data_IF_014321167428
#
_entry.id   IF_014321167428
#
_cell.length_a   1.000
_cell.length_b   1.000
_cell.length_c   1.000
_cell.angle_alpha   90.00
_cell.angle_beta   90.00
_cell.angle_gamma   90.00
#
_symmetry.space_group_name_H-M   'P 1'
#
loop_
_entity.id
_entity.type
_entity.pdbx_description
1 polymer ?
#
# COMPACT_ATOMS: atom_id res chain seq x y z
N UNK A 1 3.82 -4.51 26.78
CA UNK A 1 3.12 -3.61 26.10
C UNK A 1 2.11 -4.52 25.63
N UNK A 2 0.51 -4.87 25.79
CA UNK A 2 -0.46 -5.75 25.25
C UNK A 2 -0.96 -4.27 23.26
N UNK A 3 -0.79 -4.51 22.45
CA UNK A 3 -1.23 -3.70 20.76
C UNK A 3 -2.13 -4.67 20.35
N UNK A 4 -3.41 -4.06 20.48
CA UNK A 4 -4.18 -4.42 19.31
C UNK A 4 -3.92 -3.55 17.72
N UNK A 5 -3.37 -4.84 17.29
CA UNK A 5 -3.17 -4.35 15.40
C UNK A 5 -4.55 -4.88 14.50
N UNK A 6 -5.12 -3.34 14.24
CA UNK A 6 -6.54 -3.68 13.39
C UNK A 6 -6.30 -3.31 11.78
N UNK A 7 -6.27 -4.48 11.02
CA UNK A 7 -6.88 -4.70 9.65
C UNK A 7 -8.09 -5.02 9.04
N UNK A 8 -8.32 -4.29 7.88
CA UNK A 8 -9.60 -5.18 7.07
C UNK A 8 -9.54 -6.45 7.04
N UNK A 9 -8.47 -6.96 6.22
CA UNK A 9 -8.31 -8.67 5.88
C UNK A 9 -7.25 -9.11 6.83
N UNK A 10 -7.04 -10.23 7.30
CA UNK A 10 -6.40 -11.05 8.21
C UNK A 10 -5.80 -11.66 7.45
N UNK A 11 -5.41 -12.04 5.62
CA UNK A 11 -5.25 -13.02 4.87
C UNK A 11 -4.35 -12.00 3.81
N UNK A 12 -3.20 -12.57 3.53
CA UNK A 12 -2.14 -12.33 2.26
C UNK A 12 -2.74 -11.58 1.14
N UNK A 13 -3.36 -10.06 0.97
CA UNK A 13 -3.36 -9.66 -0.06
C UNK A 13 -2.92 -8.92 -0.99
N UNK A 14 -1.83 -7.93 -0.48
CA UNK A 14 -0.97 -7.07 -0.76
C UNK A 14 0.21 -6.39 0.43
N UNK A 15 0.58 -5.00 -0.08
CA UNK A 15 1.79 -4.37 0.52
C UNK A 15 1.09 -4.01 1.97
N UNK A 16 -0.16 -3.67 2.04
CA UNK A 16 -0.62 -3.43 3.71
C UNK A 16 -0.68 -4.94 4.04
N UNK A 17 -0.92 -5.98 3.80
CA UNK A 17 -0.76 -6.87 4.82
C UNK A 17 0.26 -7.38 5.01
N UNK A 18 1.06 -7.39 4.36
CA UNK A 18 2.99 -7.62 4.59
C UNK A 18 3.78 -6.83 5.81
N UNK A 19 3.47 -5.41 5.26
CA UNK A 19 3.40 -4.32 6.63
C UNK A 19 2.94 -5.30 7.93
N UNK A 20 1.49 -5.28 7.73
CA UNK A 20 0.59 -5.68 8.93
C UNK A 20 1.05 -6.98 10.25
N UNK A 21 0.97 -8.27 8.94
CA UNK A 21 2.24 -9.90 9.77
C UNK A 21 3.23 -8.90 10.14
N UNK A 22 4.18 -8.25 9.42
CA UNK A 22 5.10 -8.04 9.33
C UNK A 22 5.75 -6.96 11.24
N UNK A 23 4.76 -6.14 10.85
CA UNK A 23 4.47 -5.43 12.33
C UNK A 23 4.58 -6.11 13.06
N UNK A 24 3.30 -7.48 13.39
CA UNK A 24 3.22 -8.08 14.12
C UNK A 24 4.13 -9.08 14.91
N UNK A 25 5.22 -9.52 14.09
CA UNK A 25 6.29 -10.19 14.25
C UNK A 25 7.44 -9.53 14.61
N UNK A 26 7.25 -8.37 14.44
CA UNK A 26 8.56 -7.44 15.07
C UNK A 26 8.16 -6.76 16.36
N UNK A 27 6.84 -6.98 16.98
CA UNK A 27 5.93 -6.18 17.86
C UNK A 27 6.60 -7.63 19.11
N UNK A 28 6.48 -8.88 18.50
CA UNK A 28 6.34 -9.94 19.44
C UNK A 28 7.79 -10.53 19.37
N UNK A 29 8.79 -9.94 18.75
CA UNK A 29 10.44 -10.35 18.80
C UNK A 29 10.59 -9.02 20.01
N UNK A 30 10.54 -8.19 19.72
CA UNK A 30 10.56 -6.45 20.88
C UNK A 30 9.68 -7.14 22.43
N UNK A 31 9.00 -8.75 22.56
CA UNK A 31 8.77 -8.67 23.76
C UNK A 31 7.49 -8.49 24.14
N UNK A 32 6.07 -7.69 23.48
CA UNK A 32 5.29 -7.26 22.96
C UNK A 32 3.91 -8.40 23.00
N UNK A 33 2.88 -8.49 23.48
CA UNK A 33 1.51 -9.41 23.22
C UNK A 33 0.75 -8.76 22.06
N UNK A 34 0.80 -9.13 21.19
CA UNK A 34 0.26 -8.80 20.12
C UNK A 34 -0.91 -9.52 20.08
N UNK A 35 -2.53 -8.76 19.77
CA UNK A 35 -3.80 -9.13 19.57
C UNK A 35 -4.09 -8.98 18.18
N UNK A 36 -5.44 -9.23 17.38
CA UNK A 36 -5.79 -8.91 16.04
C UNK A 36 -7.22 -8.24 16.18
N UNK A 37 -7.55 -7.56 15.19
CA UNK A 37 -9.16 -7.22 14.88
C UNK A 37 -9.37 -7.18 13.42
N UNK A 38 -10.12 -7.74 12.54
CA UNK A 38 -10.43 -7.78 11.80
C UNK A 38 -11.90 -8.54 11.30
N UNK A 39 -11.80 -8.19 9.62
CA UNK A 39 -13.54 -9.07 8.99
C UNK A 39 -12.76 -10.32 8.85
N UNK A 40 -14.23 -10.90 9.12
CA UNK A 40 -13.70 -12.51 8.70
C UNK A 40 -14.08 -13.00 7.13
N UNK A 41 -13.48 -13.75 6.71
CA UNK A 41 -13.17 -14.26 5.62
C UNK A 41 -12.75 -15.62 5.47
N UNK A 42 -12.90 -16.50 4.44
CA UNK A 42 -12.54 -17.91 4.15
C UNK A 42 -10.91 -18.09 4.31
N UNK A 43 -10.55 -16.84 4.00
CA UNK A 43 -9.00 -17.12 3.78
C UNK A 43 -8.27 -16.40 5.11
N UNK A 44 -8.75 -16.23 5.73
CA UNK A 44 -8.20 -15.87 7.03
C UNK A 44 -7.48 -16.77 7.82
N UNK A 45 -6.27 -16.39 7.94
CA UNK A 45 -5.31 -17.06 8.80
C UNK A 45 -5.80 -17.45 10.57
N UNK A 46 -5.38 -18.80 10.89
CA UNK A 46 -5.67 -18.80 12.10
C UNK A 46 -5.55 -17.90 13.10
N UNK A 47 -6.85 -17.68 13.83
CA UNK A 47 -6.78 -16.19 15.16
C UNK A 47 -7.39 -16.51 16.46
N UNK A 48 -6.81 -16.58 17.68
CA UNK A 48 -7.43 -16.25 18.86
C UNK A 48 -8.82 -15.50 18.60
N UNK A 49 -8.35 -14.28 18.34
CA UNK A 49 -9.31 -13.41 18.34
C UNK A 49 -10.39 -13.76 17.25
N UNK A 50 -10.39 -14.44 16.31
CA UNK A 50 -11.58 -14.70 15.16
C UNK A 50 -12.75 -14.94 15.39
N UNK A 51 -13.49 -14.95 17.07
CA UNK A 51 -14.57 -14.77 17.01
C UNK A 51 -15.29 -13.59 17.18
N UNK A 52 -14.15 -12.76 17.45
CA UNK A 52 -14.26 -11.29 17.78
C UNK A 52 -14.29 -10.22 16.20
N UNK A 53 -14.40 -10.93 15.15
CA UNK A 53 -14.06 -10.22 13.77
C UNK A 53 -15.86 -10.01 13.46
N UNK A 54 -15.71 -9.02 12.68
CA UNK A 54 -16.62 -8.43 12.11
C UNK A 54 -16.92 -9.68 10.67
N UNK A 55 -18.11 -9.41 10.68
CA UNK A 55 -19.20 -9.92 9.95
C UNK A 55 -18.93 -9.35 8.28
N UNK A 56 -18.52 -10.12 7.26
CA UNK A 56 -18.21 -9.69 6.13
C UNK A 56 -19.46 -9.40 5.52
N UNK A 57 -19.46 -8.21 4.73
CA UNK A 57 -20.39 -7.72 3.68
C UNK A 57 -20.52 -8.05 2.22
N UNK A 58 -20.91 -9.49 1.82
CA UNK A 58 -21.05 -9.97 0.62
C UNK A 58 -22.30 -9.20 -0.15
N UNK A 59 -21.78 -8.29 -1.15
CA UNK A 59 -22.37 -7.65 -1.93
C UNK A 59 -22.80 -8.62 -3.15
N UNK A 60 -22.20 -9.42 -3.62
CA UNK A 60 -22.14 -10.46 -4.19
C UNK A 60 -23.71 -11.66 -4.64
N UNK A 61 -24.72 -11.30 -4.12
CA UNK A 61 -26.12 -12.24 -3.91
C UNK A 61 -27.05 -11.04 -4.34
N UNK A 62 -28.05 -11.63 -4.92
CA UNK A 62 -29.46 -10.47 -4.85
C UNK A 62 -29.85 -10.27 -3.73
N UNK A 63 -29.41 -8.93 -3.22
CA UNK A 63 -30.10 -8.50 -2.33
C UNK A 63 -31.33 -7.71 -1.95
N UNK A 64 -32.13 -7.52 -0.94
CA UNK A 64 -33.37 -6.96 -1.39
C UNK A 64 -33.01 -5.73 -0.94
N UNK A 65 -33.95 -4.68 -1.29
CA UNK A 65 -33.86 -3.21 -1.21
C UNK A 65 -33.25 -2.41 0.50
N UNK A 66 -34.34 -3.12 1.71
CA UNK A 66 -33.75 -3.27 2.71
C UNK A 66 -32.31 -3.52 3.19
N UNK A 67 -32.14 -4.68 2.44
CA UNK A 67 -30.38 -5.09 2.93
C UNK A 67 -29.60 -4.03 2.26
N UNK A 68 -29.74 -3.55 0.78
CA UNK A 68 -28.50 -3.19 0.24
C UNK A 68 -28.60 -1.84 1.27
N UNK A 69 -30.13 -1.12 1.90
CA UNK A 69 -29.84 -0.29 2.90
C UNK A 69 -28.76 -0.18 4.13
N UNK A 70 -29.34 -1.52 4.98
CA UNK A 70 -28.87 -1.93 5.99
C UNK A 70 -27.10 -1.84 5.32
N UNK A 71 -26.90 -2.44 4.68
CA UNK A 71 -25.15 -2.21 4.16
C UNK A 71 -24.32 -1.30 4.05
N UNK A 72 -25.32 -0.15 3.21
CA UNK A 72 -25.09 0.99 3.24
C UNK A 72 -24.86 1.70 4.49
N UNK A 73 -25.86 1.77 5.19
CA UNK A 73 -25.43 2.20 6.54
C UNK A 73 -24.45 1.47 7.25
N UNK A 74 -24.35 0.61 7.63
CA UNK A 74 -23.15 -0.09 7.88
C UNK A 74 -21.78 -0.17 7.61
N UNK A 75 -21.58 0.76 6.15
CA UNK A 75 -20.40 1.11 5.34
C UNK A 75 -20.28 2.32 5.72
N UNK A 76 -21.13 3.27 6.62
CA UNK A 76 -20.87 4.53 6.98
C UNK A 76 -20.55 4.27 8.42
N UNK A 77 -21.00 3.92 9.36
CA UNK A 77 -20.78 3.27 11.07
C UNK A 77 -21.29 1.82 11.40
N UNK A 78 -20.39 0.86 11.43
CA UNK A 78 -20.39 -0.47 12.03
C UNK A 78 -20.93 -0.70 13.49
N UNK A 79 -22.36 -0.69 13.81
CA UNK A 79 -22.58 -0.70 15.11
C UNK A 79 -22.17 -2.80 16.11
N UNK A 80 -22.63 -3.60 15.03
CA UNK A 80 -21.33 -4.52 14.90
C UNK A 80 -19.90 -4.50 15.32
N UNK A 81 -19.01 -3.45 14.69
CA UNK A 81 -17.75 -3.52 14.85
C UNK A 81 -17.16 -2.89 15.58
N UNK A 82 -18.25 -1.99 16.15
CA UNK A 82 -18.18 -1.08 17.78
C UNK A 82 -18.72 -2.00 18.90
N UNK A 83 -19.25 -3.13 18.37
CA UNK A 83 -19.46 -4.38 19.81
C UNK A 83 -18.63 -5.12 20.34
N UNK A 84 -18.08 -5.62 19.04
CA UNK A 84 -17.11 -6.47 19.08
C UNK A 84 -15.82 -6.33 19.45
N UNK A 85 -15.52 -5.12 18.69
CA UNK A 85 -14.00 -4.67 19.12
C UNK A 85 -14.10 -3.93 20.98
N UNK A 86 -15.26 -3.29 21.60
CA UNK A 86 -15.52 -3.25 22.51
C UNK A 86 -15.44 -4.40 23.80
N UNK A 87 -16.38 -5.83 23.41
CA UNK A 87 -16.33 -6.60 23.73
C UNK A 87 -14.49 -7.35 24.18
N UNK A 88 -14.04 -7.18 22.79
CA UNK A 88 -12.32 -7.31 22.89
C UNK A 88 -11.30 -6.77 24.11
N UNK A 89 -11.96 -5.35 23.70
CA UNK A 89 -11.19 -4.10 24.50
C UNK A 89 -11.38 -4.55 26.04
N UNK A 90 -12.70 -4.84 26.26
CA UNK A 90 -12.67 -5.15 27.73
C UNK A 90 -12.06 -6.46 28.02
N UNK A 91 -12.10 -7.70 27.31
CA UNK A 91 -11.23 -8.88 27.76
C UNK A 91 -10.02 -8.41 27.55
N UNK A 92 -9.00 -7.87 27.05
CA UNK A 92 -7.96 -8.35 26.70
C UNK A 92 -7.28 -6.96 27.07
N UNK A 93 -8.20 -6.02 27.40
CA UNK A 93 -7.29 -4.28 27.64
C UNK A 93 -6.05 -4.33 27.08
N UNK A 94 -5.85 -3.78 25.76
CA UNK A 94 -4.54 -3.50 25.53
C UNK A 94 -4.31 -2.52 25.66
N UNK A 95 -2.83 -2.00 25.52
CA UNK A 95 -2.15 -0.63 25.66
C UNK A 95 -2.70 0.25 24.80
N UNK A 96 -2.57 -0.20 23.36
CA UNK A 96 -2.25 0.47 22.35
C UNK A 96 -3.67 0.05 21.23
N UNK A 97 -4.49 0.87 20.45
CA UNK A 97 -4.83 0.47 19.00
C UNK A 97 -4.48 1.29 18.22
N UNK A 98 -3.72 0.18 17.08
CA UNK A 98 -3.06 0.58 16.21
C UNK A 98 -3.61 -0.09 14.80
N UNK A 99 -4.07 0.82 13.68
CA UNK A 99 -5.05 0.67 13.11
C UNK A 99 -4.10 0.62 11.39
N UNK A 100 -4.36 0.02 10.11
CA UNK A 100 -3.68 -0.16 9.18
C UNK A 100 -5.10 0.39 8.34
N UNK A 101 -6.47 -0.41 8.26
CA UNK A 101 -6.85 -0.59 6.59
C UNK A 101 -8.62 -0.80 7.52
N UNK A 102 -9.52 0.21 7.72
CA UNK A 102 -10.41 0.05 8.53
C UNK A 102 -11.68 0.68 7.67
N UNK A 103 -11.38 1.78 6.82
CA UNK A 103 -12.57 2.17 5.93
C UNK A 103 -13.85 1.11 5.72
N UNK A 104 -14.94 1.33 5.37
CA UNK A 104 -16.05 0.83 4.60
C UNK A 104 -16.57 -0.91 5.37
N UNK A 105 -15.65 -1.46 6.38
CA UNK A 105 -16.02 -2.82 7.20
C UNK A 105 -15.77 -2.48 8.43
N UNK A 106 -15.04 -1.63 8.71
CA UNK A 106 -14.67 -1.20 10.52
C UNK A 106 -14.98 -0.47 10.97
N UNK A 107 -14.70 0.78 9.63
CA UNK A 107 -15.55 1.91 10.02
C UNK A 107 -15.24 2.86 11.15
N UNK A 108 -15.63 4.13 10.96
CA UNK A 108 -15.25 4.92 12.34
C UNK A 108 -15.29 4.64 13.63
N UNK A 109 -16.34 3.83 13.93
CA UNK A 109 -16.99 3.02 15.08
C UNK A 109 -16.20 2.30 15.96
N UNK A 110 -14.77 2.24 15.25
CA UNK A 110 -13.69 1.16 15.96
C UNK A 110 -13.14 1.77 17.27
N UNK A 111 -12.91 3.69 16.34
CA UNK A 111 -11.98 4.76 17.19
C UNK A 111 -12.98 5.19 18.15
N UNK A 112 -14.17 4.99 18.14
CA UNK A 112 -15.27 5.77 19.21
C UNK A 112 -15.18 4.77 20.04
N UNK A 113 -15.10 3.16 19.99
CA UNK A 113 -14.83 2.09 21.05
C UNK A 113 -13.68 2.54 21.66
N UNK A 114 -12.81 2.91 20.93
CA UNK A 114 -11.02 3.03 21.95
C UNK A 114 -11.25 4.17 22.58
N UNK A 115 -12.04 5.55 22.22
CA UNK A 115 -12.00 6.52 23.29
C UNK A 115 -12.81 6.76 23.64
N UNK A 116 -13.77 5.64 23.96
CA UNK A 116 -14.72 5.59 25.46
C UNK A 116 -13.78 5.08 26.41
N UNK A 117 -13.09 3.65 26.29
CA UNK A 117 -12.20 3.23 26.95
C UNK A 117 -10.58 3.75 27.12
N UNK A 118 -10.58 4.98 26.72
CA UNK A 118 -9.13 5.94 26.98
C UNK A 118 -8.09 5.23 26.34
N UNK A 119 -8.12 4.62 25.00
CA UNK A 119 -6.90 3.73 25.20
C UNK A 119 -6.46 4.59 23.68
N UNK A 120 -5.01 4.69 23.40
CA UNK A 120 -4.70 5.50 22.71
C UNK A 120 -4.85 5.05 21.15
N UNK A 121 -4.52 5.16 19.87
CA UNK A 121 -5.13 4.89 18.93
C UNK A 121 -4.03 5.44 17.59
N UNK A 122 -3.97 4.73 17.11
CA UNK A 122 -2.43 5.12 16.36
C UNK A 122 -3.17 4.57 14.78
N UNK A 123 -3.07 5.49 13.31
CA UNK A 123 -3.28 5.11 12.09
C UNK A 123 -2.01 5.47 11.15
N UNK A 124 -1.59 3.99 10.46
CA UNK A 124 -0.64 4.09 9.77
C UNK A 124 -1.71 4.13 8.31
N UNK A 125 -1.39 4.74 7.66
CA UNK A 125 -2.19 5.25 5.67
C UNK A 125 -1.17 4.65 5.30
N UNK A 126 -2.03 2.82 4.57
CA UNK A 126 -1.44 2.26 3.60
C UNK A 126 -2.41 2.94 2.16
N UNK A 127 -3.54 3.49 2.38
CA UNK A 127 -3.95 4.21 1.21
C UNK A 127 -4.58 5.71 1.52
N UNK A 128 -5.10 6.25 0.76
CA UNK A 128 -5.60 7.69 0.75
C UNK A 128 -6.94 7.82 1.17
N UNK A 129 -7.61 6.82 1.46
CA UNK A 129 -8.92 7.19 2.05
C UNK A 129 -9.38 8.02 3.27
N UNK A 130 -8.35 8.56 3.75
CA UNK A 130 -8.76 9.77 4.90
C UNK A 130 -8.99 11.27 3.82
N UNK A 131 -8.77 11.57 2.83
CA UNK A 131 -8.52 12.30 1.98
C UNK A 131 -9.31 12.38 0.62
N UNK A 132 -9.42 10.84 -0.15
CA UNK A 132 -10.11 11.03 -1.12
C UNK A 132 -11.41 9.72 -0.71
N UNK A 133 -12.53 9.91 -1.63
CA UNK A 133 -12.92 8.45 -1.32
C UNK A 133 -13.17 7.47 -2.56
N UNK A 134 -12.00 7.75 -3.36
CA UNK A 134 -12.20 6.79 -4.20
C UNK A 134 -10.50 6.06 -3.75
N UNK A 135 -10.09 6.71 -2.72
CA UNK A 135 -8.44 6.39 -2.00
C UNK A 135 -7.40 6.45 -3.05
N UNK A 136 -7.76 6.37 -4.09
CA UNK A 136 -6.14 6.35 -5.24
C UNK A 136 -5.92 7.57 -5.67
N UNK A 137 -7.40 8.63 -5.13
CA UNK A 137 -6.39 9.86 -6.19
C UNK A 137 -6.52 9.74 -7.41
N UNK A 138 -7.05 9.13 -8.19
CA UNK A 138 -7.49 9.15 -10.14
C UNK A 138 -8.91 9.45 -10.41
N UNK A 139 -8.69 10.20 -11.33
CA UNK A 139 -9.79 10.28 -12.10
C UNK A 139 -9.81 10.05 -13.00
N UNK A 140 -10.40 8.29 -13.87
CA UNK A 140 -9.78 8.49 -15.34
C UNK A 140 -8.96 8.18 -15.70
N UNK A 141 -8.14 7.43 -14.57
CA UNK A 141 -6.56 7.56 -14.93
C UNK A 141 -5.81 8.91 -14.98
N UNK A 142 -6.17 10.03 -14.44
CA UNK A 142 -5.56 11.29 -14.29
C UNK A 142 -5.52 11.26 -12.54
N UNK A 143 -3.81 11.86 -12.21
CA UNK A 143 -4.47 12.50 -11.03
C UNK A 143 -4.93 13.30 -10.43
N UNK A 144 -5.85 13.31 -9.51
CA UNK A 144 -7.11 14.20 -9.02
C UNK A 144 -6.61 14.46 -7.55
N UNK A 145 -7.05 15.41 -7.32
CA UNK A 145 -6.71 16.55 -6.01
C UNK A 145 -8.23 16.98 -5.49
N UNK A 146 -9.45 17.06 -6.38
CA UNK A 146 -10.03 17.87 -6.28
C UNK A 146 -11.46 17.94 -4.27
N UNK A 147 -11.03 16.44 -4.28
CA UNK A 147 -11.50 16.18 -2.80
C UNK A 147 -10.48 16.44 -1.59
N UNK A 148 -9.29 16.46 -1.99
CA UNK A 148 -8.45 16.82 -0.66
C UNK A 148 -8.82 17.86 0.42
N UNK A 149 -9.73 19.14 0.24
CA UNK A 149 -10.05 19.75 1.03
C UNK A 149 -10.98 19.35 1.64
N UNK A 150 -11.47 17.93 1.31
CA UNK A 150 -12.85 17.52 1.95
C UNK A 150 -14.07 17.98 1.26
N UNK A 151 -14.07 18.31 0.34
CA UNK A 151 -14.88 18.93 -0.59
C UNK A 151 -15.77 17.08 -1.47
N UNK A 152 -16.03 15.95 -0.61
CA UNK A 152 -15.80 14.90 -1.30
C UNK A 152 -17.46 14.14 -2.50
N UNK A 153 -17.95 15.81 -2.44
CA UNK A 153 -18.86 15.44 -3.72
C UNK A 153 -18.43 15.35 -5.08
N UNK A 154 -16.84 15.77 -5.14
CA UNK A 154 -16.49 15.87 -6.28
C UNK A 154 -16.34 14.35 -6.96
N UNK A 155 -16.37 13.31 -5.75
CA UNK A 155 -16.21 12.08 -6.35
C UNK A 155 -17.52 12.16 -7.14
N UNK A 156 -18.97 12.36 -6.67
CA UNK A 156 -20.08 12.22 -7.44
C UNK A 156 -19.85 12.65 -8.45
N UNK A 157 -20.11 14.21 -8.32
CA UNK A 157 -19.65 14.46 -9.99
C UNK A 157 -18.44 13.90 -10.90
N UNK A 158 -17.61 13.64 -10.91
CA UNK A 158 -16.70 12.83 -11.66
C UNK A 158 -16.78 11.79 -12.11
N UNK A 159 -17.92 10.93 -10.92
CA UNK A 159 -18.00 9.49 -11.14
C UNK A 159 -17.00 8.52 -10.96
N UNK A 160 -15.63 9.14 -10.16
CA UNK A 160 -14.26 8.60 -9.99
C UNK A 160 -13.70 7.33 -9.30
N UNK A 161 -15.21 6.82 -8.94
CA UNK A 161 -14.79 5.53 -8.31
C UNK A 161 -15.56 4.37 -8.93
N UNK A 162 -15.18 3.33 -9.75
CA UNK A 162 -15.52 2.31 -10.32
C UNK A 162 -16.54 2.38 -10.99
N UNK A 163 -16.68 3.65 -11.87
CA UNK A 163 -17.79 4.37 -12.76
C UNK A 163 -18.82 4.22 -12.62
N UNK A 164 -19.42 4.35 -10.94
CA UNK A 164 -20.82 4.47 -10.56
C UNK A 164 -21.13 5.00 -9.68
N UNK A 165 -22.01 5.85 -9.75
CA UNK A 165 -22.45 6.69 -9.24
C UNK A 165 -22.86 6.55 -7.85
N UNK A 166 -23.52 5.11 -7.86
CA UNK A 166 -23.75 4.93 -6.56
C UNK A 166 -22.71 4.04 -5.27
N UNK A 167 -21.85 3.96 -6.04
CA UNK A 167 -20.31 3.95 -5.48
C UNK A 167 -19.81 4.69 -4.62
N UNK A 168 -20.00 5.96 -5.88
CA UNK A 168 -19.44 7.44 -5.26
C UNK A 168 -20.35 8.22 -4.33
N UNK A 169 -21.31 7.72 -4.55
CA UNK A 169 -22.29 8.73 -3.81
C UNK A 169 -21.93 7.46 -2.09
N UNK A 170 -21.93 6.80 -2.06
CA UNK A 170 -21.85 5.65 -0.50
C UNK A 170 -20.59 6.32 -0.54
N UNK A 171 -19.16 6.11 -1.01
CA UNK A 171 -17.83 6.76 -0.72
C UNK A 171 -17.58 8.16 -0.30
N UNK A 172 -18.74 9.15 -1.27
CA UNK A 172 -18.92 10.22 -0.56
C UNK A 172 -19.40 10.27 0.76
N UNK A 173 -20.34 10.05 1.25
CA UNK A 173 -21.30 9.87 2.47
C UNK A 173 -20.49 9.19 3.25
N UNK A 174 -19.73 8.45 3.49
CA UNK A 174 -18.60 7.45 4.56
C UNK A 174 -17.50 9.02 4.87
N UNK A 175 -16.90 9.40 3.48
CA UNK A 175 -16.08 10.76 3.84
C UNK A 175 -16.33 11.77 4.07
N UNK A 176 -17.24 12.21 4.41
CA UNK A 176 -18.36 13.29 5.06
C UNK A 176 -18.56 12.93 6.40
N UNK A 177 -19.16 11.92 6.69
CA UNK A 177 -19.41 11.31 8.17
C UNK A 177 -18.03 10.95 9.09
N UNK A 178 -17.12 10.95 8.52
CA UNK A 178 -15.98 10.85 8.86
C UNK A 178 -15.23 12.21 9.06
N UNK A 179 -15.48 12.80 8.38
CA UNK A 179 -15.05 14.46 8.31
C UNK A 179 -15.37 14.96 9.36
N UNK A 180 -17.65 15.31 9.23
CA UNK A 180 -17.82 16.02 10.46
C UNK A 180 -18.30 15.19 12.34
N UNK A 181 -18.22 13.88 11.86
CA UNK A 181 -17.60 12.80 12.94
C UNK A 181 -16.60 13.42 14.39
N UNK A 182 -15.18 14.25 12.78
CA UNK A 182 -14.45 14.47 13.86
C UNK A 182 -13.12 13.16 13.88
N UNK A 183 -13.04 11.76 13.24
CA UNK A 183 -12.91 10.66 13.55
C UNK A 183 -11.14 10.90 13.67
N UNK A 184 -10.91 11.69 12.28
CA UNK A 184 -9.62 12.05 12.05
C UNK A 184 -8.86 13.04 13.32
N UNK A 185 -9.55 13.57 14.10
CA UNK A 185 -9.27 13.93 15.50
C UNK A 185 -9.55 13.39 16.30
N UNK A 186 -9.72 12.22 16.46
CA UNK A 186 -9.89 11.35 17.91
C UNK A 186 -8.55 10.12 17.36
N UNK A 187 -7.97 10.25 16.32
CA UNK A 187 -7.11 9.21 16.24
C UNK A 187 -5.68 9.94 16.60
N UNK A 188 -4.75 9.62 17.45
CA UNK A 188 -3.87 10.12 18.47
C UNK A 188 -2.39 10.20 17.68
N UNK A 189 -2.12 9.96 16.93
CA UNK A 189 -0.92 9.64 16.16
C UNK A 189 -1.17 8.89 14.29
N UNK A 190 -0.61 10.17 13.34
CA UNK A 190 -0.59 9.26 12.20
C UNK A 190 0.80 8.95 11.46
N UNK A 191 0.61 7.52 11.39
CA UNK A 191 1.80 7.18 10.64
C UNK A 191 1.89 7.27 9.15
N UNK A 192 3.13 8.01 8.25
CA UNK A 192 2.66 8.34 7.06
C UNK A 192 3.78 7.52 6.25
N UNK A 193 3.86 6.47 5.25
CA UNK A 193 5.21 6.04 4.29
C UNK A 193 5.89 6.27 3.51
N UNK A 194 5.24 7.59 3.22
CA UNK A 194 6.36 8.34 2.64
C UNK A 194 5.67 9.98 2.94
N UNK A 195 6.64 11.41 2.59
CA UNK A 195 6.40 12.60 2.89
C UNK A 195 5.19 13.05 2.18
N UNK A 196 5.24 12.19 0.51
CA UNK A 196 4.14 12.67 0.15
C UNK A 196 3.10 12.21 0.43
N UNK A 197 2.57 11.23 1.50
CA UNK A 197 1.29 10.92 1.65
C UNK A 197 1.18 11.99 3.28
N UNK A 198 2.22 12.27 3.94
CA UNK A 198 2.13 13.66 5.10
C UNK A 198 1.45 14.72 4.64
N UNK A 199 2.48 15.49 3.41
CA UNK A 199 2.27 15.78 2.65
C UNK A 199 0.56 16.49 2.74
N UNK A 200 0.00 15.42 2.01
CA UNK A 200 -1.32 15.18 1.76
C UNK A 200 -2.35 15.31 2.78
N UNK A 201 -2.08 14.44 3.73
CA UNK A 201 -2.76 14.93 4.97
C UNK A 201 -2.48 15.76 6.09
N UNK A 202 -1.74 16.92 6.08
CA UNK A 202 -1.59 18.03 6.47
C UNK A 202 -2.40 18.86 5.69
N UNK A 203 -2.17 18.99 3.84
CA UNK A 203 -2.84 19.55 3.07
C UNK A 203 -4.24 19.66 3.46
N UNK A 204 -4.97 18.60 4.01
CA UNK A 204 -6.41 18.18 3.82
C UNK A 204 -6.73 18.92 5.25
N UNK A 205 -5.82 19.50 6.35
CA UNK A 205 -6.14 20.01 7.43
C UNK A 205 -8.06 19.12 8.44
N UNK A 206 -7.56 17.85 8.13
CA UNK A 206 -8.49 16.80 8.64
C UNK A 206 -8.28 16.71 10.27
N UNK A 207 -7.07 16.50 10.75
CA UNK A 207 -6.64 16.87 11.87
C UNK A 207 -5.65 17.66 12.15
N UNK A 208 -5.00 17.59 13.68
CA UNK A 208 -3.99 18.11 14.65
C UNK A 208 -3.27 17.42 15.11
N UNK A 209 -3.69 16.07 15.23
CA UNK A 209 -2.43 15.00 15.87
C UNK A 209 -1.56 14.97 15.30
N UNK A 210 -0.69 14.80 15.97
CA UNK A 210 0.52 14.67 14.76
C UNK A 210 0.77 13.21 14.07
N UNK A 211 1.47 13.92 13.19
CA UNK A 211 1.64 12.90 11.34
C UNK A 211 3.26 12.78 11.61
N UNK A 212 3.64 11.25 11.46
CA UNK A 212 5.31 10.64 11.16
C UNK A 212 5.31 10.33 10.43
N UNK A 213 6.46 11.25 9.69
CA UNK A 213 6.66 10.22 8.60
C UNK A 213 7.89 9.25 8.66
N UNK A 214 7.49 7.99 8.70
CA UNK A 214 8.33 6.35 8.60
C UNK A 214 7.88 5.49 7.34
N UNK A 215 8.83 5.53 6.83
CA UNK A 215 9.00 4.31 5.65
C UNK A 215 8.55 3.08 5.89
N UNK A 216 8.33 2.32 5.18
CA UNK A 216 7.60 0.91 5.49
C UNK A 216 8.94 0.01 5.59
N UNK A 217 9.04 -0.50 6.40
CA UNK A 217 10.04 -1.94 6.76
C UNK A 217 10.01 -3.24 5.78
N UNK A 218 11.45 -3.74 5.40
CA UNK A 218 11.30 -5.11 4.79
C UNK A 218 11.23 -6.01 5.88
N UNK A 219 11.11 -7.25 5.69
CA UNK A 219 10.80 -8.41 6.78
C UNK A 219 12.39 -8.43 7.46
N UNK A 220 11.96 -8.59 8.36
CA UNK A 220 13.45 -8.67 9.78
C UNK A 220 14.85 -9.88 9.05
N UNK A 221 13.78 -10.77 8.35
CA UNK A 221 15.05 -11.98 7.66
C UNK A 221 15.94 -11.52 6.41
N UNK A 222 14.86 -10.52 5.64
CA UNK A 222 15.39 -9.89 4.47
C UNK A 222 17.05 -9.99 4.37
N UNK A 223 17.94 -10.31 3.70
CA UNK A 223 19.15 -10.53 3.26
C UNK A 223 19.30 -9.64 2.35
N UNK A 224 20.33 -8.47 2.68
CA UNK A 224 20.17 -6.97 2.20
C UNK A 224 21.67 -7.46 1.47
N UNK A 225 22.01 -7.91 0.24
CA UNK A 225 22.97 -8.46 -0.21
C UNK A 225 23.09 -8.37 -1.97
N UNK A 226 23.78 -8.09 -2.35
CA UNK A 226 23.84 -8.11 -4.08
C UNK A 226 23.71 -9.63 -4.36
N UNK A 227 22.04 -10.12 -5.23
CA UNK A 227 22.28 -11.43 -4.95
C UNK A 227 22.12 -11.70 -6.82
N UNK A 228 22.76 -12.60 -7.15
CA UNK A 228 22.56 -12.91 -8.63
C UNK A 228 23.36 -11.71 -9.43
N UNK A 229 23.65 -12.01 -10.78
CA UNK A 229 24.58 -11.36 -11.84
C UNK A 229 23.22 -10.06 -12.22
N UNK A 230 23.99 -10.05 -12.79
CA UNK A 230 23.16 -8.63 -13.64
C UNK A 230 22.56 -10.03 -15.21
N UNK A 231 21.44 -9.68 -15.26
CA UNK A 231 20.33 -10.29 -16.13
C UNK A 231 20.31 -9.43 -17.50
N UNK A 232 19.81 -10.08 -18.41
CA UNK A 232 19.78 -9.44 -19.64
C UNK A 232 18.35 -8.70 -20.30
N UNK A 233 17.19 -9.01 -18.82
CA UNK A 233 16.02 -8.51 -19.07
C UNK A 233 15.65 -7.91 -17.96
N UNK A 234 14.41 -6.98 -18.45
CA UNK A 234 13.66 -6.13 -17.36
C UNK A 234 12.67 -6.55 -16.89
N UNK A 235 12.55 -6.51 -15.52
CA UNK A 235 11.51 -7.29 -15.07
C UNK A 235 10.28 -6.28 -14.48
N UNK A 236 8.73 -6.63 -14.33
CA UNK A 236 7.68 -6.24 -13.87
C UNK A 236 7.21 -7.21 -12.83
N UNK A 237 7.00 -7.07 -11.82
CA UNK A 237 6.34 -7.53 -10.87
C UNK A 237 5.17 -6.92 -9.79
N UNK A 238 3.98 -7.77 -9.94
CA UNK A 238 2.49 -7.12 -9.02
C UNK A 238 1.34 -6.72 -9.52
N UNK A 239 0.59 -6.58 -8.88
CA UNK A 239 -1.01 -6.54 -9.86
C UNK A 239 -1.12 -6.04 -10.70
N UNK A 240 -1.29 -6.51 -12.11
CA UNK A 240 -2.05 -6.14 -13.38
C UNK A 240 -3.05 -5.11 -12.97
N UNK A 241 -3.15 -4.22 -12.79
CA UNK A 241 -4.09 -2.72 -13.23
C UNK A 241 -3.74 -1.32 -13.21
N UNK A 242 -4.81 -0.44 -13.87
CA UNK A 242 -4.31 0.03 -14.71
C UNK A 242 -3.10 1.32 -13.86
N UNK A 243 -3.78 1.68 -12.40
CA UNK A 243 -2.76 2.40 -12.13
C UNK A 243 -1.18 1.98 -11.71
N UNK A 244 -1.10 1.09 -11.64
CA UNK A 244 0.59 0.19 -11.98
C UNK A 244 0.94 1.05 -13.39
N UNK A 245 0.88 1.55 -14.29
CA UNK A 245 1.51 1.97 -15.57
C UNK A 245 1.35 0.91 -16.37
N UNK A 246 1.54 -0.43 -16.62
CA UNK A 246 1.64 -1.28 -17.63
C UNK A 246 1.86 -1.07 -19.05
N UNK A 247 0.80 -0.99 -19.36
CA UNK A 247 0.48 -0.09 -20.91
C UNK A 247 1.48 0.70 -21.15
N UNK A 248 1.69 1.48 -20.17
CA UNK A 248 2.97 2.72 -20.78
C UNK A 248 4.44 2.03 -20.35
N UNK A 249 4.62 0.86 -19.75
CA UNK A 249 5.87 -0.14 -19.63
C UNK A 249 6.09 -0.82 -21.08
N UNK A 250 4.93 -1.25 -21.43
CA UNK A 250 4.66 -2.12 -23.03
C UNK A 250 4.92 -0.84 -24.43
N UNK A 251 4.84 0.25 -24.39
CA UNK A 251 4.72 0.85 -25.31
C UNK A 251 6.12 1.46 -25.21
N UNK A 252 6.47 1.96 -23.60
CA UNK A 252 8.31 2.03 -23.63
C UNK A 252 9.11 1.12 -23.92
N UNK A 253 8.83 -0.16 -24.32
CA UNK A 253 9.62 -1.42 -24.54
C UNK A 253 9.82 -1.15 -26.42
N UNK A 254 9.28 -0.73 -27.20
CA UNK A 254 8.83 -0.44 -28.69
C UNK A 254 9.87 0.22 -28.99
N UNK A 255 10.21 1.17 -28.41
CA UNK A 255 11.39 2.88 -28.37
C UNK A 255 12.73 1.28 -27.57
N UNK A 256 12.87 0.34 -27.45
CA UNK A 256 14.01 -0.59 -27.03
C UNK A 256 14.27 -1.61 -27.56
N UNK A 257 15.59 -1.80 -28.38
CA UNK A 257 15.89 -2.64 -29.34
C UNK A 257 16.40 -3.76 -28.45
N UNK A 258 15.60 -4.96 -28.92
CA UNK A 258 16.38 -6.02 -28.49
C UNK A 258 16.56 -6.63 -26.82
N UNK A 259 15.69 -5.92 -25.86
CA UNK A 259 15.58 -5.96 -24.56
C UNK A 259 14.02 -6.30 -24.40
N UNK A 260 14.37 -7.81 -23.66
CA UNK A 260 13.40 -8.35 -23.20
C UNK A 260 12.65 -7.47 -21.75
N UNK A 261 11.05 -7.98 -21.99
CA UNK A 261 9.99 -7.97 -20.41
C UNK A 261 9.56 -9.01 -20.46
N UNK A 262 9.63 -9.38 -18.99
CA UNK A 262 9.06 -10.62 -18.05
C UNK A 262 7.76 -9.73 -16.98
N UNK A 263 6.95 -10.29 -17.33
CA UNK A 263 5.74 -9.36 -16.25
C UNK A 263 5.12 -10.64 -15.56
N UNK A 264 5.01 -10.16 -14.21
CA UNK A 264 4.69 -11.51 -13.33
C UNK A 264 3.79 -10.73 -12.20
N UNK A 265 2.70 -11.07 -12.58
CA UNK A 265 1.34 -11.10 -11.68
C UNK A 265 0.15 -11.43 -12.47
N UNK A 266 -0.63 -11.01 -12.03
CA UNK A 266 -2.61 -10.82 -12.40
C UNK A 266 -3.33 -10.32 -11.85
N UNK A 267 -4.67 -9.48 -12.92
CA UNK A 267 -5.28 -8.43 -12.72
C UNK A 267 -6.07 -7.93 -13.48
N UNK A 268 -7.05 -7.16 -13.21
CA UNK A 268 -7.97 -6.77 -14.33
C UNK A 268 -7.96 -6.20 -15.39
N UNK A 269 -5.89 -5.49 -15.71
CA UNK A 269 -5.66 -5.42 -17.31
C UNK A 269 -5.20 -6.17 -17.69
N UNK A 270 -4.97 -7.94 -17.21
CA UNK A 270 -4.19 -8.75 -18.28
C UNK A 270 -4.28 -8.71 -19.79
N UNK A 271 -6.20 -8.60 -20.25
CA UNK A 271 -6.42 -8.84 -21.65
C UNK A 271 -5.99 -7.40 -22.11
N UNK A 272 -5.72 -6.65 -21.42
CA UNK A 272 -5.60 -5.21 -22.23
C UNK A 272 -3.85 -5.25 -22.57
N UNK A 273 -3.36 -6.07 -21.42
CA UNK A 273 -1.45 -5.77 -21.97
C UNK A 273 -1.23 -6.55 -22.53
N UNK A 274 -1.86 -7.88 -23.26
CA UNK A 274 -1.77 -8.83 -24.31
C UNK A 274 -2.49 -8.13 -25.74
N UNK A 275 -3.15 -7.64 -25.41
CA UNK A 275 -4.25 -6.83 -26.99
C UNK A 275 -2.66 -5.78 -26.94
N UNK A 276 -2.04 -5.13 -26.32
CA UNK A 276 -0.92 -3.80 -26.37
C UNK A 276 0.69 -4.58 -26.97
N UNK A 277 0.49 -5.33 -26.38
CA UNK A 277 1.88 -6.52 -26.81
C UNK A 277 1.82 -6.79 -28.03
N UNK A 278 0.39 -7.17 -28.43
CA UNK A 278 0.27 -8.18 -30.20
C UNK A 278 0.29 -6.46 -31.15
N UNK A 279 -0.43 -5.62 -30.43
CA UNK A 279 -0.63 -4.40 -31.46
C UNK A 279 1.04 -3.68 -31.87
N UNK A 280 1.68 -3.69 -30.70
CA UNK A 280 3.34 -3.64 -31.11
C UNK A 280 4.51 -4.44 -31.03
N UNK A 281 3.55 -5.94 -31.62
CA UNK A 281 4.55 -6.74 -31.70
C UNK A 281 5.67 -7.07 -31.02
N UNK A 282 5.50 -7.02 -30.20
CA UNK A 282 5.74 -7.58 -28.66
C UNK A 282 5.92 -8.98 -28.40
N UNK A 283 5.59 -9.73 -29.09
CA UNK A 283 5.09 -11.01 -28.36
C UNK A 283 6.64 -11.85 -28.21
N UNK A 284 7.54 -11.61 -29.07
CA UNK A 284 9.22 -12.29 -29.04
C UNK A 284 9.88 -11.75 -27.39
N UNK A 285 9.27 -10.55 -27.37
CA UNK A 285 10.37 -9.88 -26.10
C UNK A 285 9.40 -9.51 -25.19
N UNK A 286 8.36 -9.40 -24.88
CA UNK A 286 7.34 -9.30 -23.68
C UNK A 286 6.66 -10.37 -23.34
N UNK A 287 6.48 -11.36 -22.39
CA UNK A 287 6.41 -12.71 -21.82
C UNK A 287 5.39 -11.84 -20.29
N UNK A 288 4.77 -13.06 -20.65
CA UNK A 288 3.88 -12.56 -19.26
C UNK A 288 4.07 -14.05 -18.59
N UNK A 289 4.14 -14.18 -17.05
CA UNK A 289 4.23 -15.35 -16.75
C UNK A 289 3.13 -15.78 -15.88
N UNK A 290 2.16 -15.00 -15.17
CA UNK A 290 1.12 -14.89 -14.19
C UNK A 290 1.38 -14.76 -12.76
N UNK A 291 1.07 -15.72 -11.79
CA UNK A 291 1.48 -14.72 -10.98
C UNK A 291 2.32 -16.10 -10.25
N UNK A 292 3.35 -15.26 -9.50
CA UNK A 292 4.47 -15.87 -8.73
C UNK A 292 4.72 -15.70 -7.45
N UNK A 293 5.06 -15.94 -6.67
CA UNK A 293 5.49 -15.82 -5.24
C UNK A 293 6.45 -16.79 -4.50
N UNK A 294 7.22 -16.67 -3.23
CA UNK A 294 7.96 -17.36 -3.03
C UNK A 294 9.74 -17.24 -3.67
N UNK A 295 9.83 -18.37 -3.32
CA UNK A 295 11.61 -18.49 -4.25
C UNK A 295 11.43 -18.39 -6.00
N UNK A 296 10.45 -18.84 -6.19
CA UNK A 296 10.40 -18.79 -7.72
C UNK A 296 9.93 -17.16 -7.92
N UNK A 297 9.22 -16.35 -7.70
CA UNK A 297 9.09 -14.55 -7.99
C UNK A 297 10.65 -14.20 -7.47
N UNK A 298 11.52 -15.16 -6.72
CA UNK A 298 13.03 -14.37 -6.32
C UNK A 298 13.78 -14.82 -7.38
N UNK A 299 13.69 -15.85 -8.02
CA UNK A 299 14.23 -16.45 -9.15
C UNK A 299 14.40 -14.82 -10.45
N UNK A 300 13.14 -14.66 -10.32
CA UNK A 300 12.63 -13.78 -11.32
C UNK A 300 13.92 -12.30 -10.90
N UNK A 301 13.75 -12.20 -9.56
CA UNK A 301 14.31 -10.86 -9.60
C UNK A 301 15.92 -10.44 -9.22
N UNK A 302 16.62 -11.83 -8.97
CA UNK A 302 17.76 -12.37 -8.98
C UNK A 302 18.36 -12.47 -10.36
N UNK A 303 17.79 -12.49 -11.80
CA UNK A 303 18.27 -12.90 -12.77
C UNK A 303 18.13 -11.65 -13.58
N UNK A 304 17.01 -11.15 -13.30
CA UNK A 304 16.80 -9.15 -14.14
C UNK A 304 18.29 -8.88 -14.13
N UNK A 305 18.01 -7.60 -15.09
CA UNK A 305 18.81 -6.21 -15.17
C UNK A 305 18.28 -5.25 -14.04
N UNK A 306 17.15 -5.28 -14.13
CA UNK A 306 16.27 -4.20 -13.28
C UNK A 306 14.89 -4.45 -12.98
N UNK A 307 14.02 -3.81 -11.80
CA UNK A 307 13.04 -3.95 -11.87
C UNK A 307 12.29 -2.49 -12.20
N UNK A 308 11.09 -2.52 -13.19
CA UNK A 308 10.60 -1.46 -13.37
C UNK A 308 9.20 -1.38 -12.28
N UNK A 309 8.92 0.28 -12.09
CA UNK A 309 7.57 0.26 -11.19
C UNK A 309 6.90 1.68 -11.54
N UNK A 310 6.92 1.28 -12.95
CA UNK A 310 5.94 2.19 -14.10
C UNK A 310 4.52 3.11 -13.26
N UNK A 311 3.96 3.02 -11.94
CA UNK A 311 3.20 3.37 -11.56
C UNK A 311 2.84 4.82 -11.80
N UNK A 312 1.26 4.96 -12.17
CA UNK A 312 1.05 5.93 -12.40
C UNK A 312 0.06 6.79 -11.40
N UNK A 313 0.06 6.64 -10.20
CA UNK A 313 -0.68 6.96 -8.80
C UNK A 313 0.06 6.93 -7.98
N UNK A 314 -0.48 7.85 -6.59
CA UNK A 314 0.13 8.14 -5.78
C UNK A 314 0.31 6.89 -4.87
N UNK A 315 1.78 6.59 -5.23
CA UNK A 315 2.54 4.96 -4.80
C UNK A 315 2.36 5.01 -3.14
N UNK A 316 2.17 4.55 -2.20
CA UNK A 316 2.40 4.62 -0.34
C UNK A 316 3.94 4.92 -0.32
N UNK A 317 4.40 3.39 -0.62
CA UNK A 317 5.39 3.10 -0.53
C UNK A 317 6.63 2.12 -1.70
N UNK A 318 5.91 1.38 -2.02
CA UNK A 318 6.31 0.73 -3.42
C UNK A 318 7.37 -0.51 -2.88
N UNK A 319 6.50 -1.55 -2.07
CA UNK A 319 7.30 -2.68 -1.79
C UNK A 319 8.17 -3.85 -2.67
N UNK A 320 7.83 -3.67 -3.97
CA UNK A 320 8.32 -3.51 -5.27
C UNK A 320 9.88 -3.45 -5.37
N UNK A 321 10.25 -2.02 -5.07
CA UNK A 321 11.08 -0.94 -5.39
C UNK A 321 12.26 -1.35 -3.80
N UNK A 322 11.73 -1.88 -3.19
CA UNK A 322 12.30 -1.37 -1.32
C UNK A 322 13.38 -3.15 -1.78
N UNK A 323 11.90 -3.96 -2.12
CA UNK A 323 12.91 -5.60 -2.23
C UNK A 323 14.00 -5.76 -3.22
N UNK A 324 13.87 -4.96 -4.89
CA UNK A 324 14.34 -5.02 -5.67
C UNK A 324 16.02 -4.42 -5.24
N UNK A 325 15.76 -3.96 -4.44
CA UNK A 325 17.18 -2.75 -3.88
C UNK A 325 18.12 -3.39 -2.61
N UNK A 326 16.79 -4.60 -2.32
CA UNK A 326 17.67 -5.19 -0.94
C UNK A 326 18.33 -6.12 -1.42
N UNK A 327 17.96 -6.32 -3.02
CA UNK A 327 18.74 -8.21 -3.97
C UNK A 327 19.85 -7.42 -4.37
N UNK A 328 19.91 -5.93 -4.53
CA UNK A 328 20.78 -5.49 -5.27
C UNK A 328 20.25 -5.10 -6.53
N UNK A 329 19.31 -4.87 -7.00
CA UNK A 329 18.77 -4.57 -8.23
C UNK A 329 18.31 -3.38 -8.61
N UNK A 330 18.94 -3.06 -9.69
CA UNK A 330 18.53 -1.12 -9.72
C UNK A 330 16.52 -1.15 -9.90
N UNK A 331 16.65 -0.51 -9.67
CA UNK A 331 15.31 0.00 -10.13
C UNK A 331 14.43 1.44 -10.76
N UNK A 332 14.01 0.82 -11.64
CA UNK A 332 13.32 2.18 -12.45
C UNK A 332 12.20 2.45 -12.48
N UNK A 333 11.65 3.96 -11.99
CA UNK A 333 10.75 3.70 -11.42
C UNK A 333 10.15 5.11 -11.87
N UNK A 334 8.51 5.55 -12.00
CA UNK A 334 8.09 6.83 -12.20
C UNK A 334 8.24 7.97 -10.92
N UNK A 335 8.25 9.16 -11.29
CA UNK A 335 7.86 10.08 -9.69
C UNK A 335 6.49 10.16 -9.47
N UNK A 336 5.59 8.52 -8.81
CA UNK A 336 4.88 8.46 -8.63
C UNK A 336 4.95 8.44 -6.84
N UNK A 337 3.93 9.50 -6.14
CA UNK A 337 4.14 9.47 -4.57
C UNK A 337 5.27 9.40 -3.99
N UNK A 338 5.13 8.18 -3.30
CA UNK A 338 6.97 8.03 -2.28
C UNK A 338 7.89 7.65 -2.67
N UNK A 339 7.54 6.95 -4.15
CA UNK A 339 8.29 6.04 -4.79
C UNK A 339 9.91 6.44 -5.34
N UNK A 340 9.63 8.13 -5.39
CA UNK A 340 10.78 8.84 -5.63
C UNK A 340 12.07 8.79 -4.29
N UNK A 341 11.32 9.02 -3.55
CA UNK A 341 11.72 9.10 -1.60
C UNK A 341 12.35 7.72 -1.45
N UNK A 342 12.61 6.49 -2.29
CA UNK A 342 13.21 5.47 -2.41
C UNK A 342 14.56 5.16 -3.17
N UNK A 343 14.60 6.16 -4.45
CA UNK A 343 15.76 5.78 -5.16
C UNK A 343 16.43 7.13 -4.97
N UNK A 344 17.41 6.83 -5.08
CA UNK A 344 18.58 8.12 -5.50
C UNK A 344 18.90 7.98 -7.07
N UNK A 345 18.55 9.14 -7.56
CA UNK A 345 18.71 8.76 -8.82
C UNK A 345 19.79 9.36 -9.51
N UNK A 346 20.27 7.44 -10.74
CA UNK A 346 21.88 8.20 -11.20
C UNK A 346 22.74 6.81 -10.36
N UNK A 347 21.70 6.86 -8.83
CA UNK A 347 22.64 5.67 -8.06
C UNK A 347 22.59 4.73 -7.65
N UNK A 348 21.15 4.40 -7.65
CA UNK A 348 20.29 3.47 -7.16
C UNK A 348 18.97 2.39 -8.26
N UNK A 349 19.50 3.67 -9.17
CA UNK A 349 18.65 3.36 -10.52
C UNK A 349 18.06 5.01 -11.39
N UNK A 350 16.93 4.60 -11.93
CA UNK A 350 16.89 5.68 -12.54
C UNK A 350 14.74 6.48 -12.34
N UNK A 351 14.53 7.40 -12.10
CA UNK A 351 13.63 7.99 -12.39
C UNK A 351 12.92 9.01 -13.37
N UNK A 352 11.50 8.34 -14.04
CA UNK A 352 10.88 9.29 -15.31
C UNK A 352 9.97 9.74 -14.51
N UNK A 353 8.94 10.80 -15.44
CA UNK A 353 8.08 11.34 -15.42
C UNK A 353 6.64 9.82 -15.39
N UNK A 354 5.73 10.10 -14.64
CA UNK A 354 4.67 9.38 -15.48
C UNK A 354 4.02 9.37 -16.51
N UNK A 355 3.50 8.38 -17.18
CA UNK A 355 3.26 8.84 -18.67
C UNK A 355 3.85 9.22 -19.72
N UNK A 356 5.08 8.87 -19.60
CA UNK A 356 6.10 9.47 -20.52
C UNK A 356 7.09 8.31 -20.87
N UNK A 357 6.42 7.38 -21.96
CA UNK A 357 6.82 6.54 -22.14
C UNK A 357 8.04 6.41 -23.40
N UNK A 358 8.70 7.51 -23.90
CA UNK A 358 9.99 8.00 -23.90
C UNK A 358 11.38 7.97 -22.78
N UNK A 359 10.74 8.53 -21.78
CA UNK A 359 11.64 8.68 -20.49
C UNK A 359 11.71 7.98 -19.91
N UNK A 360 10.19 6.81 -19.79
CA UNK A 360 10.36 5.28 -19.01
C UNK A 360 11.79 4.81 -19.91
N UNK A 361 11.42 4.94 -21.60
CA UNK A 361 12.65 3.93 -21.94
C UNK A 361 13.75 4.39 -22.37
N UNK A 362 13.90 5.56 -21.81
CA UNK A 362 15.56 6.45 -21.91
C UNK A 362 16.18 5.72 -20.67
N UNK A 363 15.05 5.60 -19.24
CA UNK A 363 15.80 5.53 -18.07
C UNK A 363 16.19 4.05 -18.36
N UNK A 364 15.28 2.45 -18.67
CA UNK A 364 15.37 1.66 -18.72
C UNK A 364 16.70 1.08 -19.41
N UNK A 365 16.94 1.83 -20.60
CA UNK A 365 18.06 2.00 -21.88
C UNK A 365 19.97 2.06 -20.86
N UNK A 366 19.15 3.19 -20.26
CA UNK A 366 20.53 3.62 -19.23
C UNK A 366 21.37 2.75 -18.11
N UNK A 367 20.09 1.41 -18.01
CA UNK A 367 20.35 0.78 -16.98
C UNK A 367 21.33 -0.28 -17.97
N UNK A 368 20.20 -0.54 -19.23
CA UNK A 368 20.81 -1.71 -20.04
C UNK A 368 22.50 -1.21 -20.75
N UNK A 369 22.72 -0.16 -21.03
CA UNK A 369 23.90 0.35 -20.98
C UNK A 369 24.86 0.54 -20.39
N UNK A 370 24.92 0.17 -19.17
CA UNK A 370 25.84 -0.02 -17.91
C UNK A 370 26.91 -0.56 -18.20
N UNK A 371 28.50 -0.38 -17.93
CA UNK A 371 28.99 -1.65 -17.83
C UNK A 371 28.96 -2.18 -16.82
N UNK A 372 30.04 -3.34 -16.44
CA UNK A 372 29.81 -4.10 -15.94
C UNK A 372 30.11 -3.26 -14.51
N UNK A 373 31.57 -2.88 -14.38
CA UNK A 373 31.68 -1.81 -13.22
C UNK A 373 30.79 -1.34 -12.28
N UNK A 374 30.23 -0.40 -13.26
CA UNK A 374 29.11 0.60 -13.51
C UNK A 374 28.01 0.06 -12.79
N UNK A 375 26.88 -1.21 -13.20
CA UNK A 375 26.12 -2.01 -12.89
C UNK A 375 26.46 -2.91 -11.33
N UNK A 376 27.43 -3.05 -10.87
CA UNK A 376 28.24 -3.53 -9.61
C UNK A 376 28.32 -2.11 -8.75
N UNK A 377 28.39 -1.16 -8.65
CA UNK A 377 28.69 0.51 -8.01
C UNK A 377 27.06 0.27 -7.76
N UNK A 378 26.33 0.46 -8.70
CA UNK A 378 24.93 0.47 -8.70
C UNK A 378 24.37 -0.53 -7.72
N UNK A 379 23.96 -1.47 -7.79
CA UNK A 379 23.64 -2.51 -7.42
C UNK A 379 24.07 -2.84 -5.75
N UNK A 380 25.27 -2.36 -5.80
CA UNK A 380 25.78 -2.12 -3.81
C UNK A 380 25.24 -0.96 -3.26
N UNK A 381 25.16 -0.30 -3.92
CA UNK A 381 24.42 1.05 -3.97
C UNK A 381 22.85 1.15 -3.16
N UNK A 382 22.27 0.31 -4.32
CA UNK A 382 21.06 -0.03 -4.14
C UNK A 382 21.07 -0.98 -2.31
N UNK A 383 21.68 -1.68 -2.37
CA UNK A 383 21.53 -2.32 -1.24
C UNK A 383 21.76 -1.53 0.03
N UNK A 384 22.94 -0.74 0.03
CA UNK A 384 23.11 0.16 0.91
C UNK A 384 22.34 1.14 1.37
N UNK A 385 21.20 1.35 0.15
CA UNK A 385 20.28 2.83 0.49
C UNK A 385 18.81 1.65 1.28
N UNK A 386 18.97 0.50 0.45
CA UNK A 386 17.47 -0.47 1.40
C UNK A 386 17.80 -0.35 2.32
N UNK A 387 18.88 -1.07 3.14
CA UNK A 387 19.20 -1.44 4.25
C UNK A 387 19.34 -0.07 5.31
N UNK A 388 19.69 0.93 4.43
CA UNK A 388 19.28 2.18 5.88
C UNK A 388 17.91 2.59 5.16
N UNK A 389 17.23 2.70 4.68
CA UNK A 389 15.91 3.13 4.35
C UNK A 389 15.09 2.14 5.45
N UNK A 390 15.11 0.56 5.30
CA UNK A 390 13.67 -0.04 5.04
C UNK A 390 13.98 -1.40 6.36
N UNK A 391 15.04 -0.83 7.48
CA UNK A 391 15.23 -1.64 8.81
C UNK A 391 14.37 -1.58 9.64
N UNK A 392 13.88 -2.75 9.46
CA UNK A 392 13.22 -3.53 10.40
C UNK A 392 13.21 -2.82 12.20
N UNK A 393 14.40 -3.30 12.08
CA UNK A 393 14.99 -2.92 13.70
C UNK A 393 14.49 -1.23 14.03
N UNK A 394 15.15 -0.85 13.19
CA UNK A 394 15.18 0.77 13.68
C UNK A 394 13.35 0.99 13.31
N UNK A 395 12.46 0.89 12.43
CA UNK A 395 11.27 1.44 12.82
C UNK A 395 10.74 0.70 13.87
N UNK A 396 10.72 -0.42 14.35
CA UNK A 396 10.07 -1.32 15.51
C UNK A 396 10.72 -0.28 16.62
N UNK A 397 12.09 0.09 16.78
CA UNK A 397 12.78 0.80 17.79
C UNK A 397 11.93 2.48 17.80
N UNK A 398 11.83 2.74 17.12
CA UNK A 398 11.05 3.93 16.70
C UNK A 398 9.70 3.88 16.67
N UNK A 399 9.08 3.41 16.88
CA UNK A 399 7.63 2.51 16.62
C UNK A 399 7.13 2.72 18.31
N UNK A 400 7.70 1.89 19.12
CA UNK A 400 8.07 1.61 20.46
C UNK A 400 7.96 3.01 21.16
N UNK A 401 8.98 3.87 20.58
CA UNK A 401 9.44 5.28 21.53
C UNK A 401 7.90 5.88 21.82
N UNK A 402 7.22 5.97 20.51
CA UNK A 402 5.54 6.76 19.60
C UNK A 402 4.83 6.09 20.90
N UNK A 403 4.81 4.99 20.55
CA UNK A 403 3.51 4.27 21.84
C UNK A 403 4.09 4.78 23.20
N UNK A 404 4.76 4.40 23.59
CA UNK A 404 5.08 5.04 25.16
C UNK A 404 4.98 6.29 25.32
N UNK A 405 4.85 6.97 24.84
CA UNK A 405 4.79 8.40 24.47
C UNK A 405 3.20 8.51 24.70
N UNK A 406 2.61 8.38 23.75
CA UNK A 406 0.82 8.14 24.10
C UNK A 406 0.46 7.36 24.64
N UNK A 407 1.13 6.63 25.82
CA UNK A 407 0.60 5.88 26.72
C UNK A 407 0.86 7.07 28.13
N UNK A 408 1.65 7.80 27.99
CA UNK A 408 2.26 8.65 29.50
C UNK A 408 0.87 9.99 29.26
N UNK A 409 0.31 10.35 28.01
CA UNK A 409 -0.10 11.36 27.88
C UNK A 409 -1.56 10.91 27.80
N UNK A 410 -2.11 9.61 28.07
CA UNK A 410 -3.64 9.00 28.52
C UNK A 410 -3.83 8.66 30.09
N UNK A 411 -2.59 8.61 30.34
CA UNK A 411 -2.67 8.75 32.39
C UNK A 411 -2.32 10.25 32.77
#
# INVERSE_FOLDING_TARGET
MKILLVNKYFNMHGGSETYFFGLADLLRQAGHEVIFFAMQDEKNLPCEQSAYFVSNVEFNGELTATQKLKAAFRMVYSFEAKKKISALIEKEKPDIIHINLFHRVLTASIVDAAKKYGIPVVLTMHDLNCVCPNHVMLDHGKICEACLHGNYWNCVKRMCFKDSRAKCLMAAIESDFNKRSGLYRKIDLFITPSECYKNKLEASGLTKSPIVHMKNFLPADTKYAVQGKRGDYVLYYGRLSAEKGILTLVRAMEKLENVPLIIVGTGPEEDAIRAEIEAHHLNQRVTMVGFQSGENLWQYVRNCACVVVPSEWYEASGYTACEAQAMGKPVVATNAGGLPENIVDGETGFISPMKDEAALANAIGRVMRLSDEEYQRMAEKSVANAKKLFDASGYVAKLLVLYANLKRRGN
#
